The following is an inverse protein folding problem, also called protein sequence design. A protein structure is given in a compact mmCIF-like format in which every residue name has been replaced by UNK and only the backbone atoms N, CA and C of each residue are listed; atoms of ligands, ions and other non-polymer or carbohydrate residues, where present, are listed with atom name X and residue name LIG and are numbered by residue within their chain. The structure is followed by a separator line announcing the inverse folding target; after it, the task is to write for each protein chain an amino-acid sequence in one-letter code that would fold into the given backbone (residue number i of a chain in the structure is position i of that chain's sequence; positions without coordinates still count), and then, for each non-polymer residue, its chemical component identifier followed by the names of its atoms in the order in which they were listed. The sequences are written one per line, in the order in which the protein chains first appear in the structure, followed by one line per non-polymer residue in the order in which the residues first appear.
data_IF_378308275227
#
_entry.id   IF_378308275227
#
_cell.length_a   1.000
_cell.length_b   1.000
_cell.length_c   1.000
_cell.angle_alpha   90.00
_cell.angle_beta   90.00
_cell.angle_gamma   90.00
#
_symmetry.space_group_name_H-M   'P 1'
#
loop_
_entity.id
_entity.type
_entity.pdbx_description
1 polymer ?
#
# COMPACT_ATOMS: atom_id res chain seq x y z
N UNK A 1 -7.36 20.44 -9.86
CA UNK A 1 -6.67 20.73 -8.80
C UNK A 1 -5.29 19.51 -8.54
N UNK A 2 -4.06 20.58 -8.81
CA UNK A 2 -2.72 19.70 -8.89
C UNK A 2 -2.61 18.82 -7.37
N UNK A 3 -2.71 17.89 -6.92
CA UNK A 3 -2.47 16.98 -5.88
C UNK A 3 -0.86 17.68 -5.48
N UNK A 4 -0.51 17.78 -4.77
CA UNK A 4 0.89 18.23 -4.16
C UNK A 4 1.53 16.57 -3.23
N UNK A 5 2.77 16.46 -3.98
CA UNK A 5 3.27 15.05 -3.51
C UNK A 5 2.56 14.02 -3.35
N UNK A 6 1.75 13.58 -5.24
CA UNK A 6 0.42 12.32 -4.93
C UNK A 6 1.63 11.34 -4.97
N UNK A 7 2.55 11.27 -6.14
CA UNK A 7 3.44 9.76 -5.64
C UNK A 7 3.84 9.49 -4.74
N UNK A 8 4.82 10.55 -4.29
CA UNK A 8 5.27 10.08 -2.53
C UNK A 8 4.40 9.74 -1.39
N UNK A 9 3.13 10.30 -1.89
CA UNK A 9 1.90 10.08 -0.51
C UNK A 9 1.51 8.36 -0.74
N UNK A 10 1.49 8.66 -2.30
CA UNK A 10 0.97 6.69 -3.00
C UNK A 10 2.22 6.18 -2.56
N UNK A 11 3.65 6.11 -2.68
CA UNK A 11 4.95 5.55 -1.34
C UNK A 11 4.33 5.26 -0.33
N UNK A 12 4.08 6.57 0.65
CA UNK A 12 3.81 6.59 2.07
C UNK A 12 2.75 5.47 2.42
N UNK A 13 1.85 5.93 2.10
CA UNK A 13 0.36 5.35 2.20
C UNK A 13 0.64 3.76 1.96
N UNK A 14 1.01 2.57 1.11
CA UNK A 14 1.05 2.04 1.12
C UNK A 14 2.26 0.89 2.01
N UNK A 15 3.45 1.88 1.90
CA UNK A 15 4.48 1.80 2.89
C UNK A 15 3.78 1.15 4.60
N UNK A 16 2.99 2.11 4.97
CA UNK A 16 2.64 2.04 6.14
C UNK A 16 1.49 1.12 6.20
N UNK A 17 0.55 1.10 5.26
CA UNK A 17 -0.27 -0.31 5.23
C UNK A 17 0.45 -1.44 5.56
N UNK A 18 1.52 -1.97 4.65
CA UNK A 18 2.62 -3.17 4.66
C UNK A 18 3.43 -3.00 6.42
N UNK A 19 3.58 -1.75 6.66
CA UNK A 19 4.36 -2.25 8.19
C UNK A 19 3.24 -2.48 9.32
N UNK A 20 2.33 -1.76 9.27
CA UNK A 20 0.95 -1.91 10.13
C UNK A 20 0.85 -4.01 10.08
N UNK A 21 0.42 -4.30 8.91
CA UNK A 21 0.54 -5.71 8.45
C UNK A 21 1.34 -6.47 9.00
N UNK A 22 2.67 -6.11 8.59
CA UNK A 22 3.75 -7.20 9.48
C UNK A 22 3.99 -6.96 11.00
N UNK A 23 2.95 -5.64 11.85
CA UNK A 23 3.40 -5.56 12.99
C UNK A 23 2.20 -7.01 13.37
N UNK A 24 0.97 -6.58 12.90
CA UNK A 24 -0.17 -8.32 13.07
C UNK A 24 0.44 -9.31 12.84
N UNK A 25 1.06 -9.49 11.90
CA UNK A 25 1.92 -10.72 11.79
C UNK A 25 3.07 -11.17 12.86
N UNK A 26 3.71 -10.23 13.10
CA UNK A 26 4.56 -10.26 14.45
C UNK A 26 3.74 -10.37 15.92
N UNK A 27 3.16 -9.92 15.80
CA UNK A 27 2.08 -9.85 16.94
C UNK A 27 1.17 -11.56 17.17
N UNK A 28 0.93 -12.02 15.69
CA UNK A 28 0.38 -13.41 16.07
C UNK A 28 1.79 -14.59 15.57
N UNK A 29 3.08 -14.32 15.91
CA UNK A 29 4.02 -15.33 15.73
C UNK A 29 3.97 -15.99 14.38
N UNK A 30 4.03 -15.06 13.14
CA UNK A 30 4.23 -15.06 11.92
C UNK A 30 5.47 -14.45 11.39
N UNK A 31 6.25 -14.81 10.06
CA UNK A 31 7.67 -14.08 10.14
C UNK A 31 6.83 -12.86 8.73
N UNK A 32 7.95 -11.74 8.56
CA UNK A 32 7.01 -10.80 7.52
C UNK A 32 6.50 -10.72 6.66
N UNK A 33 5.71 -10.33 5.61
CA UNK A 33 5.27 -10.91 4.36
C UNK A 33 6.63 -10.62 3.59
N UNK A 34 6.79 -12.14 2.78
CA UNK A 34 7.37 -11.88 1.59
C UNK A 34 7.20 -11.42 0.48
N UNK A 35 8.29 -10.49 -0.48
CA UNK A 35 7.80 -9.81 -1.55
C UNK A 35 7.70 -10.37 -2.73
N UNK A 36 6.59 -10.41 -3.75
CA UNK A 36 6.26 -11.21 -4.95
C UNK A 36 7.20 -10.73 -5.62
N UNK A 37 8.59 -10.91 -6.04
CA UNK A 37 9.30 -10.13 -6.60
C UNK A 37 9.42 -11.04 -8.06
N UNK A 38 9.35 -12.53 -7.78
CA UNK A 38 9.30 -13.47 -8.64
C UNK A 38 7.55 -13.87 -9.34
N UNK A 39 7.70 -12.49 -10.74
CA UNK A 39 5.74 -13.12 -11.37
C UNK A 39 5.62 -14.57 -11.74
N UNK A 40 6.56 -15.70 -11.35
CA UNK A 40 6.08 -16.82 -11.93
C UNK A 40 5.81 -17.93 -11.28
N UNK A 41 5.89 -17.03 -9.65
CA UNK A 41 5.94 -18.63 -8.22
C UNK A 41 4.37 -18.27 -8.40
N UNK A 42 3.88 -19.91 -8.15
CA UNK A 42 2.65 -19.78 -7.51
C UNK A 42 1.86 -19.28 -6.48
N UNK A 43 0.51 -18.65 -6.73
CA UNK A 43 0.14 -17.90 -5.69
C UNK A 43 -0.66 -18.37 -4.32
N UNK A 44 -0.65 -17.98 -3.14
CA UNK A 44 -1.68 -18.84 -2.04
C UNK A 44 -3.16 -17.90 -2.64
N UNK A 45 -3.95 -18.75 -2.16
CA UNK A 45 -5.71 -19.12 -2.41
C UNK A 45 -6.23 -18.16 -2.04
N UNK A 46 -7.32 -17.47 -2.48
CA UNK A 46 -7.78 -16.71 -1.46
C UNK A 46 -9.10 -16.97 -1.30
N UNK A 47 -10.67 -17.30 -0.89
CA UNK A 47 -12.04 -17.19 -0.87
C UNK A 47 -12.59 -15.88 -0.64
N UNK A 48 -13.09 -14.67 -1.13
CA UNK A 48 -13.40 -13.54 -0.22
C UNK A 48 -14.65 -13.61 -0.22
N UNK A 49 -15.50 -14.60 -0.13
CA UNK A 49 -16.88 -14.59 0.27
C UNK A 49 -17.61 -13.69 -0.09
N UNK A 50 -17.98 -12.58 -0.64
CA UNK A 50 -18.36 -11.59 -1.14
C UNK A 50 -19.17 -11.58 -2.62
N UNK A 51 -20.25 -10.92 -2.45
CA UNK A 51 -21.02 -11.13 -3.65
C UNK A 51 -21.40 -9.41 -4.28
N UNK A 52 -21.34 -8.91 -5.10
CA UNK A 52 -21.99 -7.94 -6.04
C UNK A 52 -23.56 -7.98 -6.43
N UNK A 53 -24.45 -6.63 -5.29
CA UNK A 53 -25.68 -7.01 -5.48
C UNK A 53 -25.91 -6.61 -7.16
N UNK A 54 -25.36 -5.96 -7.81
CA UNK A 54 -25.18 -5.01 -8.78
C UNK A 54 -25.14 -5.59 -9.92
N UNK A 55 -24.53 -6.86 -10.10
CA UNK A 55 -24.79 -8.03 -11.39
C UNK A 55 -25.27 -9.10 -10.99
N UNK A 56 -25.50 -9.54 -9.54
CA UNK A 56 -25.78 -10.65 -8.69
C UNK A 56 -24.63 -12.00 -8.71
N UNK A 57 -23.39 -11.57 -8.78
CA UNK A 57 -21.96 -12.45 -9.30
C UNK A 57 -21.34 -11.84 -8.18
N UNK A 58 -20.42 -13.20 -7.82
CA UNK A 58 -19.72 -13.43 -6.66
C UNK A 58 -17.94 -12.25 -6.68
N UNK A 59 -17.80 -12.04 -6.05
CA UNK A 59 -15.77 -11.93 -6.43
C UNK A 59 -15.83 -13.15 -7.12
N UNK A 60 -14.13 -13.62 -8.12
CA UNK A 60 -13.75 -14.52 -7.88
C UNK A 60 -12.80 -15.16 -7.06
N UNK A 61 -12.82 -16.55 -6.38
CA UNK A 61 -11.91 -16.76 -5.31
C UNK A 61 -10.91 -17.00 -6.04
N UNK A 62 -9.58 -16.96 -5.89
CA UNK A 62 -8.28 -17.44 -6.72
C UNK A 62 -7.94 -18.96 -5.79
N UNK A 63 -8.06 -20.43 -6.64
CA UNK A 63 -7.67 -21.66 -6.03
C UNK A 63 -5.83 -21.08 -5.59
N UNK A 64 -5.19 -21.88 -4.67
CA UNK A 64 -3.87 -22.09 -4.62
C UNK A 64 -3.20 -22.99 -6.17
N UNK A 65 -1.94 -22.27 -5.81
CA UNK A 65 -1.26 -22.99 -6.93
C UNK A 65 -1.21 -22.00 -8.46
N UNK A 66 -2.03 -21.69 -8.65
CA UNK A 66 -2.06 -20.27 -9.77
C UNK A 66 -1.14 -19.53 -9.63
N UNK A 67 -0.75 -19.20 -10.92
CA UNK A 67 -0.06 -18.38 -11.75
C UNK A 67 -0.46 -17.08 -12.43
N UNK A 68 0.58 -15.80 -12.38
CA UNK A 68 -0.02 -15.05 -13.56
C UNK A 68 -0.09 -15.78 -15.03
N UNK A 69 -0.75 -14.90 -15.53
CA UNK A 69 -0.90 -15.29 -16.53
C UNK A 69 -1.22 -14.43 -17.62
N UNK A 70 -1.21 -14.07 -19.10
CA UNK A 70 -1.01 -13.10 -19.66
C UNK A 70 -2.37 -12.32 -19.58
N UNK A 71 -2.92 -11.40 -20.36
CA UNK A 71 -3.99 -10.64 -20.64
C UNK A 71 -4.18 -10.32 -22.17
N UNK A 72 -5.19 -9.95 -22.76
CA UNK A 72 -4.91 -9.20 -24.18
C UNK A 72 -4.41 -7.90 -24.39
N UNK A 73 -4.44 -7.47 -23.21
CA UNK A 73 -3.72 -6.28 -22.79
C UNK A 73 -2.37 -5.78 -22.11
N UNK A 74 -2.05 -7.18 -22.13
CA UNK A 74 -0.57 -7.08 -21.02
C UNK A 74 -0.05 -8.27 -20.76
N UNK A 75 0.93 -8.75 -20.95
CA UNK A 75 1.36 -9.70 -20.75
C UNK A 75 2.77 -9.73 -19.44
N UNK A 76 2.59 -10.95 -18.62
CA UNK A 76 3.95 -11.23 -17.66
C UNK A 76 4.91 -10.78 -17.69
N UNK A 77 4.94 -10.62 -18.97
CA UNK A 77 6.56 -10.07 -19.47
C UNK A 77 6.82 -8.28 -19.67
N UNK A 78 5.85 -8.07 -19.86
CA UNK A 78 5.57 -6.71 -19.67
C UNK A 78 6.22 -5.94 -18.27
N UNK A 79 5.71 -6.96 -17.10
CA UNK A 79 5.65 -6.45 -15.73
C UNK A 79 7.29 -6.49 -15.43
N UNK A 80 7.76 -7.76 -16.16
CA UNK A 80 9.24 -7.79 -16.34
C UNK A 80 10.11 -7.15 -16.58
N UNK A 81 9.83 -6.38 -17.86
CA UNK A 81 10.34 -5.39 -18.55
C UNK A 81 9.98 -3.66 -17.88
N UNK A 82 9.11 -3.58 -17.20
CA UNK A 82 8.80 -2.47 -16.90
C UNK A 82 9.23 -2.55 -15.31
N UNK A 83 9.64 -3.87 -14.27
CA UNK A 83 10.78 -3.83 -13.37
C UNK A 83 11.99 -3.04 -13.80
N UNK A 84 12.23 -4.09 -14.55
CA UNK A 84 13.72 -3.67 -14.88
C UNK A 84 13.91 -1.95 -15.73
N UNK A 85 13.42 -1.89 -16.76
CA UNK A 85 13.24 -0.39 -16.01
C UNK A 85 13.42 0.46 -15.51
N UNK A 86 12.66 0.56 -14.77
CA UNK A 86 12.40 1.15 -13.33
C UNK A 86 14.02 1.18 -12.39
N UNK A 87 14.45 0.25 -12.05
CA UNK A 87 15.06 -0.34 -11.36
C UNK A 87 16.74 0.20 -12.28
N UNK A 88 17.06 0.27 -13.74
CA UNK A 88 18.00 0.55 -14.32
C UNK A 88 17.65 2.46 -14.33
N UNK A 89 16.59 3.08 -14.10
CA UNK A 89 16.44 4.21 -14.00
C UNK A 89 16.85 4.87 -12.69
N UNK A 90 16.55 4.16 -11.49
CA UNK A 90 16.80 4.26 -10.17
C UNK A 90 18.70 4.14 -10.24
N UNK A 91 19.01 2.81 -10.44
CA UNK A 91 20.46 2.83 -10.73
C UNK A 91 21.90 4.40 -11.31
N UNK A 92 21.00 4.49 -12.29
CA UNK A 92 21.42 5.92 -13.15
C UNK A 92 21.49 6.60 -12.65
N UNK A 93 19.99 7.40 -11.53
CA UNK A 93 19.88 8.15 -10.71
C UNK A 93 19.56 9.34 -11.96
N UNK A 94 18.38 8.69 -12.59
CA UNK A 94 17.59 9.92 -13.79
C UNK A 94 16.06 9.16 -14.75
N UNK A 95 15.25 9.59 -14.53
CA UNK A 95 14.49 8.82 -15.82
C UNK A 95 14.64 9.81 -17.00
N UNK A 96 13.97 9.07 -17.99
CA UNK A 96 13.49 9.83 -19.31
C UNK A 96 12.31 9.83 -20.18
N UNK A 97 12.23 11.23 -20.62
CA UNK A 97 10.75 11.38 -21.13
C UNK A 97 10.69 11.00 -22.52
N UNK A 98 9.60 10.98 -22.73
CA UNK A 98 9.04 11.22 -24.68
C UNK A 98 9.97 11.49 -25.30
N UNK A 99 10.44 12.72 -24.78
CA UNK A 99 11.30 13.43 -25.98
C UNK A 99 12.67 12.90 -25.59
N UNK A 100 13.20 12.03 -24.88
CA UNK A 100 14.39 11.59 -24.66
C UNK A 100 15.49 12.39 -23.81
N UNK A 101 14.69 13.17 -22.84
CA UNK A 101 15.02 14.17 -21.69
C UNK A 101 15.09 13.47 -20.59
N UNK A 102 16.18 14.19 -19.93
CA UNK A 102 16.88 13.16 -18.56
C UNK A 102 16.63 13.89 -17.66
N UNK A 103 15.35 13.60 -16.41
CA UNK A 103 15.45 13.91 -15.34
C UNK A 103 15.81 13.72 -14.12
N UNK A 104 16.74 14.05 -13.00
CA UNK A 104 17.24 13.69 -12.36
C UNK A 104 16.70 13.60 -11.07
N UNK A 105 16.77 11.74 -10.74
CA UNK A 105 16.19 11.61 -9.18
C UNK A 105 16.33 12.35 -7.96
N UNK A 106 16.53 13.64 -7.93
CA UNK A 106 17.13 14.20 -6.91
C UNK A 106 16.50 13.70 -5.52
N UNK A 107 16.89 14.23 -4.47
CA UNK A 107 16.23 14.15 -3.16
C UNK A 107 14.86 14.64 -2.61
N UNK A 108 14.25 15.56 -3.33
CA UNK A 108 13.11 16.33 -2.77
C UNK A 108 12.58 15.92 -3.82
N UNK A 109 12.60 15.85 -4.88
CA UNK A 109 11.11 15.21 -6.15
C UNK A 109 11.10 13.86 -6.49
N UNK A 110 12.21 12.85 -6.53
CA UNK A 110 12.82 11.86 -7.01
C UNK A 110 11.76 10.52 -6.73
N UNK A 111 11.46 10.93 -5.09
CA UNK A 111 10.38 9.56 -4.80
C UNK A 111 8.68 10.23 -5.95
N UNK A 112 8.71 11.23 -5.39
CA UNK A 112 6.92 11.66 -6.00
C UNK A 112 7.07 11.29 -7.69
N UNK A 113 8.44 11.31 -8.39
CA UNK A 113 8.37 11.28 -9.83
C UNK A 113 8.14 9.40 -9.61
N UNK A 114 8.97 9.00 -8.97
CA UNK A 114 8.78 7.68 -8.84
C UNK A 114 7.62 6.90 -8.40
N UNK A 115 6.95 7.39 -7.69
CA UNK A 115 5.56 7.33 -6.99
C UNK A 115 5.10 7.41 -8.60
N UNK A 116 4.53 8.19 -9.37
CA UNK A 116 3.83 8.64 -10.42
C UNK A 116 4.26 7.96 -11.85
N UNK A 117 5.57 7.28 -11.57
CA UNK A 117 6.02 6.05 -12.49
C UNK A 117 5.42 4.89 -12.25
N UNK A 118 5.53 3.91 -10.80
CA UNK A 118 5.13 2.99 -10.49
C UNK A 118 4.04 3.19 -10.31
N UNK A 119 3.09 3.60 -9.30
CA UNK A 119 1.44 3.52 -9.47
C UNK A 119 1.14 3.60 -11.32
N UNK A 120 1.57 4.42 -12.05
CA UNK A 120 1.50 5.18 -13.36
C UNK A 120 -0.46 5.88 -12.81
N UNK A 121 0.31 6.79 -12.68
CA UNK A 121 -0.40 8.39 -12.65
C UNK A 121 -0.62 9.29 -14.31
N UNK A 122 -1.44 9.49 -14.36
CA UNK A 122 -1.42 11.09 -15.72
C UNK A 122 -0.21 11.25 -15.72
N UNK A 123 0.53 11.76 -14.38
CA UNK A 123 1.36 12.24 -14.25
C UNK A 123 2.87 11.82 -14.68
N UNK A 124 2.74 10.36 -14.48
CA UNK A 124 4.00 9.62 -15.22
C UNK A 124 4.83 10.09 -16.88
N UNK A 125 5.98 10.23 -16.16
CA UNK A 125 6.61 11.67 -17.02
C UNK A 125 6.84 10.26 -18.81
N UNK A 126 6.87 9.23 -18.45
CA UNK A 126 6.78 8.60 -19.56
C UNK A 126 5.84 7.06 -19.48
N UNK A 127 5.09 6.54 -19.46
CA UNK A 127 3.82 5.76 -19.62
C UNK A 127 4.05 4.81 -20.23
N UNK A 128 4.27 5.24 -21.36
CA UNK A 128 4.72 4.20 -22.51
C UNK A 128 6.33 3.21 -22.40
N UNK A 129 7.05 3.93 -21.67
CA UNK A 129 8.09 3.45 -21.30
C UNK A 129 8.32 2.94 -19.98
N UNK A 130 7.86 3.03 -18.86
CA UNK A 130 7.78 3.08 -17.77
C UNK A 130 6.52 2.02 -17.63
N UNK A 131 5.62 1.88 -18.24
CA UNK A 131 4.12 1.20 -17.71
C UNK A 131 3.58 1.91 -16.42
N UNK A 132 2.85 1.09 -16.44
CA UNK A 132 1.73 1.26 -15.43
C UNK A 132 1.92 -0.78 -14.49
N UNK A 133 3.33 -0.31 -13.71
CA UNK A 133 3.65 -1.61 -13.21
C UNK A 133 2.68 -2.40 -11.87
N UNK A 134 2.52 -1.13 -11.04
CA UNK A 134 1.64 -1.64 -9.50
C UNK A 134 0.17 -1.93 -10.00
N UNK A 135 -0.53 -1.16 -11.34
CA UNK A 135 -2.08 -1.06 -11.49
C UNK A 135 -2.32 -2.50 -12.22
N UNK A 136 -1.26 -2.82 -13.38
CA UNK A 136 -1.41 -4.13 -13.56
C UNK A 136 -1.07 -5.21 -13.16
N UNK A 137 -0.17 -5.32 -11.87
CA UNK A 137 -0.13 -6.14 -10.99
C UNK A 137 -2.08 -6.75 -10.65
N UNK A 138 -2.67 -5.66 -10.10
CA UNK A 138 -4.09 -5.55 -9.53
C UNK A 138 -4.60 -6.27 -10.34
N UNK A 139 -4.89 -5.71 -11.70
CA UNK A 139 -5.34 -6.23 -12.81
C UNK A 139 -5.15 -8.08 -12.80
N UNK A 140 -3.99 -7.70 -13.49
CA UNK A 140 -3.27 -9.67 -13.49
C UNK A 140 -4.02 -10.38 -12.32
N UNK A 141 -3.53 -9.87 -10.89
CA UNK A 141 -4.09 -10.73 -10.18
C UNK A 141 -5.61 -11.19 -9.30
N UNK A 142 -6.12 -10.55 -10.04
CA UNK A 142 -7.88 -9.87 -9.89
C UNK A 142 -8.27 -11.03 -11.26
N UNK A 143 -7.84 -11.02 -12.12
CA UNK A 143 -7.91 -12.07 -13.35
C UNK A 143 -7.52 -13.49 -13.14
N UNK A 144 -7.03 -13.75 -12.30
CA UNK A 144 -6.05 -15.43 -12.46
C UNK A 144 -7.05 -16.55 -12.87
N UNK A 145 -8.21 -16.31 -12.42
CA UNK A 145 -9.38 -17.12 -12.77
C UNK A 145 -9.72 -17.19 -13.88
N UNK A 146 -9.40 -16.08 -14.61
CA UNK A 146 -10.29 -15.81 -15.68
C UNK A 146 -9.73 -15.08 -16.67
N UNK A 147 -8.04 -15.15 -16.74
CA UNK A 147 -7.05 -14.00 -17.69
C UNK A 147 -7.41 -13.91 -18.91
N UNK A 148 -8.87 -14.42 -20.09
CA UNK A 148 -8.97 -14.44 -21.17
C UNK A 148 -10.46 -13.69 -21.41
N UNK A 149 -11.50 -14.01 -19.82
CA UNK A 149 -12.51 -13.45 -20.22
C UNK A 149 -13.36 -14.32 -20.65
N UNK A 150 -12.51 -15.82 -21.43
CA UNK A 150 -13.96 -16.76 -21.50
C UNK A 150 -14.77 -17.24 -20.85
N UNK A 151 -15.31 -17.42 -19.19
CA UNK A 151 -15.32 -17.98 -18.51
C UNK A 151 -16.54 -16.59 -17.82
N UNK A 152 -16.64 -15.35 -18.45
CA UNK A 152 -17.26 -14.54 -17.67
C UNK A 152 -16.98 -14.26 -16.54
N UNK A 153 -15.93 -14.35 -15.93
CA UNK A 153 -16.22 -14.60 -14.37
C UNK A 153 -16.23 -12.93 -13.97
N UNK A 154 -16.30 -12.66 -12.89
CA UNK A 154 -15.84 -11.09 -12.28
C UNK A 154 -14.76 -11.42 -11.91
N UNK A 155 -13.90 -10.55 -11.61
CA UNK A 155 -12.50 -10.14 -11.62
C UNK A 155 -12.46 -10.81 -9.60
N UNK A 156 -11.34 -10.57 -9.39
CA UNK A 156 -11.28 -10.79 -7.74
C UNK A 156 -10.98 -9.74 -7.19
N UNK A 157 -10.94 -10.02 -5.76
CA UNK A 157 -10.93 -8.89 -4.88
C UNK A 157 -9.97 -7.94 -5.18
N UNK A 158 -8.76 -8.23 -5.76
CA UNK A 158 -7.46 -7.30 -6.15
C UNK A 158 -8.00 -6.02 -7.30
N UNK A 159 -9.16 -5.88 -8.11
CA UNK A 159 -9.59 -5.19 -9.02
C UNK A 159 -10.33 -4.09 -8.26
N UNK A 160 -10.81 -3.88 -7.05
CA UNK A 160 -11.61 -3.37 -6.17
C UNK A 160 -10.42 -2.23 -5.00
N UNK A 161 -10.20 -1.60 -5.03
CA UNK A 161 -9.86 -0.64 -3.33
C UNK A 161 -10.52 -0.52 -2.16
N UNK A 162 -11.89 -0.96 -2.46
CA UNK A 162 -13.02 -1.50 -1.40
C UNK A 162 -12.57 -2.65 -0.50
N UNK A 163 -12.07 -3.93 -1.55
CA UNK A 163 -12.02 -5.17 -1.21
C UNK A 163 -10.14 -5.77 -1.30
N UNK A 164 -9.20 -5.26 -2.25
CA UNK A 164 -8.43 -5.57 -2.41
C UNK A 164 -7.30 -5.46 -0.63
N UNK A 165 -6.94 -4.91 0.23
CA UNK A 165 -6.73 -5.44 1.28
C UNK A 165 -6.94 -6.47 2.11
N UNK A 166 -8.22 -7.08 1.62
CA UNK A 166 -8.94 -8.58 2.69
C UNK A 166 -7.89 -9.61 1.93
N UNK A 167 -7.41 -9.38 0.81
CA UNK A 167 -6.61 -10.64 -0.07
C UNK A 167 -4.72 -10.56 0.18
N UNK A 168 -4.42 -11.54 0.96
CA UNK A 168 -2.97 -11.73 1.37
C UNK A 168 -1.97 -11.58 0.65
N UNK A 169 -2.62 -11.87 -0.97
CA UNK A 169 -1.99 -11.30 -2.08
C UNK A 169 -1.06 -9.89 -2.28
N UNK A 170 -2.26 -8.91 -1.55
CA UNK A 170 -2.06 -7.59 -1.67
C UNK A 170 -0.58 -7.42 -0.82
N UNK A 171 -0.35 -7.40 0.39
CA UNK A 171 0.37 -7.07 1.12
C UNK A 171 2.04 -8.16 0.50
N UNK A 172 1.71 -8.77 -0.44
CA UNK A 172 3.32 -9.54 -1.19
C UNK A 172 3.23 -8.67 -2.21
N UNK A 173 2.57 -8.14 -3.15
CA UNK A 173 2.31 -7.08 -4.06
C UNK A 173 3.35 -5.70 -3.49
N UNK A 174 2.42 -5.19 -2.57
CA UNK A 174 2.97 -3.71 -2.16
C UNK A 174 4.18 -4.13 -1.55
N UNK A 175 4.78 -5.58 -0.77
CA UNK A 175 6.09 -5.33 -0.64
C UNK A 175 6.63 -5.35 -1.69
N UNK A 176 6.46 -6.05 -2.76
CA UNK A 176 7.63 -6.09 -3.89
C UNK A 176 7.42 -4.32 -4.41
N UNK A 177 6.14 -3.65 -4.45
CA UNK A 177 6.43 -2.51 -4.95
C UNK A 177 7.15 -1.53 -3.72
N UNK A 178 7.19 -1.60 -2.62
CA UNK A 178 7.98 -0.74 -1.33
C UNK A 178 9.42 -0.96 -1.72
N UNK A 179 10.16 -2.27 -1.99
CA UNK A 179 11.47 -2.63 -2.21
C UNK A 179 12.02 -1.51 -2.94
N UNK A 180 11.05 -0.80 -4.56
CA UNK A 180 11.66 -0.90 -5.61
C UNK A 180 11.77 0.70 -5.31
N UNK A 181 11.22 1.02 -4.47
CA UNK A 181 11.42 2.61 -3.44
C UNK A 181 12.55 2.35 -2.62
N UNK A 182 12.46 1.50 -2.19
CA UNK A 182 13.57 0.97 -0.97
C UNK A 182 15.13 1.43 -1.72
N UNK A 183 15.06 0.98 -2.96
CA UNK A 183 16.18 0.72 -4.21
C UNK A 183 16.85 2.14 -4.12
N UNK A 184 15.17 3.24 -4.24
CA UNK A 184 15.75 4.17 -4.75
C UNK A 184 16.32 4.93 -3.48
N UNK A 185 16.00 4.98 -1.91
CA UNK A 185 15.96 5.23 -0.60
C UNK A 185 17.60 4.92 -0.60
N UNK A 186 18.07 3.68 -0.37
CA UNK A 186 19.42 3.44 -0.67
C UNK A 186 19.98 4.07 -1.18
N UNK A 187 19.76 4.75 -2.30
CA UNK A 187 20.83 5.61 -3.24
C UNK A 187 20.87 7.05 -2.93
N UNK A 188 19.97 7.50 -1.49
CA UNK A 188 20.33 8.57 -0.86
C UNK A 188 21.37 9.09 0.25
N UNK A 189 22.09 9.47 0.64
CA UNK A 189 23.03 9.75 1.41
C UNK A 189 22.33 9.96 2.76
N UNK A 190 23.00 9.33 3.66
CA UNK A 190 22.49 9.03 5.23
C UNK A 190 22.12 10.41 5.44
N UNK A 191 21.05 10.83 6.54
CA UNK A 191 20.76 11.93 7.47
C UNK A 191 21.96 12.31 8.30
N UNK A 192 22.47 13.81 8.02
CA UNK A 192 23.61 13.74 8.51
C UNK A 192 23.07 14.67 10.48
N UNK A 193 24.28 14.51 11.37
CA UNK A 193 23.50 15.15 12.79
C UNK A 193 22.46 16.33 12.55
N UNK A 194 23.21 17.64 11.65
CA UNK A 194 22.51 19.12 11.63
C UNK A 194 20.94 18.90 10.35
N UNK A 195 21.17 17.61 9.79
CA UNK A 195 19.48 17.25 9.17
C UNK A 195 18.89 16.95 10.17
N UNK A 196 19.00 15.96 11.40
CA UNK A 196 18.28 15.43 12.53
C UNK A 196 18.36 16.03 13.62
N UNK A 197 19.24 17.35 14.05
CA UNK A 197 19.42 17.66 15.47
C UNK A 197 18.47 18.96 15.25
N UNK A 198 17.63 18.99 16.71
CA UNK A 198 16.69 20.63 17.28
C UNK A 198 17.84 20.89 18.12
N UNK A 199 18.91 22.04 17.35
CA UNK A 199 19.55 22.44 18.97
C UNK A 199 19.03 23.18 19.88
N UNK A 200 19.32 22.97 20.86
CA UNK A 200 18.98 23.30 22.11
C UNK A 200 17.50 22.74 22.58
N UNK A 201 16.69 21.86 22.08
CA UNK A 201 15.85 20.95 22.63
C UNK A 201 16.10 19.37 22.59
N UNK A 202 15.75 19.17 23.88
CA UNK A 202 16.33 18.13 24.35
C UNK A 202 15.04 16.80 24.77
N UNK A 203 14.74 15.87 24.38
CA UNK A 203 14.27 14.93 25.23
C UNK A 203 14.00 14.40 26.24
N UNK A 204 13.35 14.53 27.71
CA UNK A 204 14.57 13.66 28.60
C UNK A 204 13.32 12.52 28.81
N UNK A 205 12.37 12.64 28.85
CA UNK A 205 11.48 11.18 28.68
C UNK A 205 10.15 11.19 28.29
N UNK A 206 10.02 9.82 27.33
CA UNK A 206 8.77 9.32 27.30
C UNK A 206 7.80 8.29 28.05
N UNK A 207 6.90 8.37 28.18
CA UNK A 207 5.79 7.29 29.11
C UNK A 207 4.58 7.47 27.83
N UNK A 208 4.09 6.44 27.65
CA UNK A 208 2.69 6.28 27.45
C UNK A 208 1.80 6.30 28.87
N UNK A 209 0.74 6.82 28.66
CA UNK A 209 -0.10 6.79 29.98
C UNK A 209 -1.53 5.75 29.61
N UNK A 210 -1.77 4.71 29.69
CA UNK A 210 -3.19 3.86 29.53
C UNK A 210 -3.74 3.46 31.16
N UNK A 211 -3.68 2.62 31.43
CA UNK A 211 -4.69 2.01 32.53
C UNK A 211 -2.88 1.68 33.63
N UNK A 212 -2.26 1.22 32.72
CA UNK A 212 -0.86 0.84 32.97
C UNK A 212 0.29 1.32 32.42
N UNK A 213 1.31 2.28 32.90
CA UNK A 213 2.24 3.11 31.94
C UNK A 213 2.96 2.35 31.32
N UNK A 214 3.03 2.52 30.08
CA UNK A 214 3.96 2.36 29.55
C UNK A 214 3.33 0.87 28.31
N UNK A 215 2.15 0.60 28.60
CA UNK A 215 1.37 -1.13 28.15
C UNK A 215 -0.21 -0.40 27.59
N UNK A 216 -0.38 -1.18 26.74
CA UNK A 216 -1.91 -0.40 25.86
C UNK A 216 -2.04 -2.14 25.27
N UNK A 217 -2.98 -1.98 26.15
CA UNK A 217 -4.16 -3.43 26.09
C UNK A 217 -4.93 -2.93 24.72
N UNK A 218 -4.78 -4.02 23.68
CA UNK A 218 -6.24 -4.69 23.24
C UNK A 218 -7.10 -5.19 23.41
N UNK A 219 -8.29 -4.99 22.57
CA UNK A 219 -9.34 -6.34 22.97
C UNK A 219 -10.54 -6.49 21.52
N UNK A 220 -11.07 -7.11 21.42
CA UNK A 220 -11.90 -6.83 20.48
C UNK A 220 -13.06 -6.48 20.59
N UNK A 221 -14.03 -5.72 20.34
CA UNK A 221 -15.20 -5.01 20.63
C UNK A 221 -16.18 -5.17 19.12
N UNK A 222 -17.36 -5.00 19.42
CA UNK A 222 -18.37 -5.66 18.93
C UNK A 222 -18.96 -3.99 18.48
N UNK A 223 -19.27 -4.33 17.31
CA UNK A 223 -20.00 -3.09 16.76
C UNK A 223 -21.51 -3.37 15.49
N UNK A 224 -21.86 -3.05 14.92
CA UNK A 224 -23.18 -2.46 14.19
C UNK A 224 -23.06 -1.89 13.22
N UNK A 225 -22.55 -2.41 11.98
CA UNK A 225 -22.83 -1.66 10.37
C UNK A 225 -24.43 -1.59 9.86
N UNK A 226 -24.56 -0.32 9.51
CA UNK A 226 -26.52 -0.10 8.91
C UNK A 226 -26.01 -0.58 7.98
N UNK A 227 -26.80 -1.51 7.50
CA UNK A 227 -27.35 -1.49 5.67
C UNK A 227 -28.23 -1.69 5.21
N UNK A 228 -28.89 -0.78 5.79
CA UNK A 228 -30.23 -0.06 5.20
C UNK A 228 -30.68 0.73 4.04
N UNK A 229 -29.73 1.32 3.51
CA UNK A 229 -29.44 2.24 2.43
C UNK A 229 -28.70 1.29 1.20
N UNK A 230 -28.40 -0.12 1.87
CA UNK A 230 -27.49 -0.44 0.74
C UNK A 230 -28.40 -1.82 0.09
N UNK A 231 -29.52 -2.09 0.58
CA UNK A 231 -30.61 -3.29 -0.40
C UNK A 231 -31.57 -2.72 0.21
N UNK A 232 -32.52 -3.09 -0.65
CA UNK A 232 -33.98 -3.07 -0.62
C UNK A 232 -34.63 -4.45 0.47
N UNK A 233 -35.03 -3.89 1.93
CA UNK A 233 -35.82 -5.06 2.22
C UNK A 233 -37.16 -5.50 2.18
N UNK A 234 -37.52 -4.49 1.64
CA UNK A 234 -39.51 -4.80 1.22
C UNK A 234 -39.62 -4.20 3.09
N UNK A 235 -39.13 -3.80 3.87
CA UNK A 235 -39.95 -3.31 5.08
C UNK A 235 -39.19 -1.67 5.98
N UNK A 236 -39.87 -0.95 6.51
CA UNK A 236 -39.17 -0.05 6.93
C UNK A 236 -38.67 -0.43 8.68
N UNK A 237 -37.43 0.23 8.52
CA UNK A 237 -36.93 -0.03 9.80
C UNK A 237 -35.11 -0.21 9.49
N UNK A 238 -34.23 -0.21 10.30
CA UNK A 238 -33.08 -0.16 10.29
C UNK A 238 -32.90 -1.58 10.46
N UNK A 239 -32.13 -2.55 9.46
CA UNK A 239 -31.08 -2.84 9.59
C UNK A 239 -29.55 -3.51 9.47
N UNK A 240 -29.20 -3.52 10.72
CA UNK A 240 -28.30 -4.11 10.97
C UNK A 240 -27.23 -4.95 11.20
N UNK A 241 -26.06 -5.00 10.44
CA UNK A 241 -24.90 -6.79 10.41
C UNK A 241 -24.27 -6.18 11.38
N UNK A 242 -23.81 -7.47 12.55
CA UNK A 242 -22.88 -7.24 13.86
C UNK A 242 -21.57 -7.71 13.55
N UNK A 243 -20.81 -7.60 14.00
CA UNK A 243 -19.13 -7.85 13.55
C UNK A 243 -18.21 -7.26 14.45
N UNK A 244 -17.25 -7.72 14.55
CA UNK A 244 -15.70 -7.57 15.62
C UNK A 244 -14.72 -7.19 14.90
N UNK A 245 -14.19 -6.20 15.44
CA UNK A 245 -12.82 -5.68 14.94
C UNK A 245 -12.02 -5.83 16.67
N UNK A 246 -10.79 -5.25 16.15
CA UNK A 246 -9.60 -4.76 16.76
C UNK A 246 -9.88 -3.39 17.72
N UNK A 247 -9.94 -3.12 18.74
CA UNK A 247 -9.58 -1.66 19.43
C UNK A 247 -8.60 -2.19 20.77
N UNK A 248 -8.26 -0.68 21.18
CA UNK A 248 -7.33 -0.36 22.06
C UNK A 248 -7.82 0.53 23.48
N UNK A 249 -7.20 0.31 24.69
CA UNK A 249 -7.69 1.37 25.56
C UNK A 249 -7.08 3.09 24.99
N UNK A 250 -7.68 3.86 25.37
CA UNK A 250 -7.21 5.37 25.53
C UNK A 250 -5.93 5.49 26.37
N UNK A 251 -4.85 5.82 25.50
CA UNK A 251 -3.93 6.35 25.55
C UNK A 251 -3.45 7.51 25.46
N UNK A 252 -2.28 8.26 26.55
CA UNK A 252 -1.59 9.80 25.92
C UNK A 252 -0.06 9.49 26.13
N UNK A 253 0.33 10.55 25.21
CA UNK A 253 1.73 10.36 25.68
C UNK A 253 2.12 11.45 26.39
N UNK A 254 3.40 11.39 27.83
CA UNK A 254 3.90 12.59 28.16
C UNK A 254 5.32 12.05 27.31
N UNK A 255 5.10 13.71 27.01
CA UNK A 255 7.24 13.70 26.43
C UNK A 255 7.40 14.81 27.52
N UNK A 256 8.52 14.43 27.83
CA UNK A 256 9.18 15.87 28.76
C UNK A 256 10.49 16.11 28.12
N UNK A 257 10.36 17.94 27.66
CA UNK A 257 11.41 18.14 26.91
C UNK A 257 12.09 19.00 27.89
N UNK A 258 13.20 19.28 27.68
CA UNK A 258 14.12 20.65 28.04
C UNK A 258 14.43 21.23 26.89
N UNK A 259 13.97 22.91 26.73
CA UNK A 259 14.60 23.59 25.41
C UNK A 259 15.45 24.54 26.65
N UNK A 260 16.70 24.87 26.19
CA UNK A 260 18.12 25.47 26.39
C UNK A 260 18.02 26.90 25.74
N UNK A 261 17.42 26.95 24.86
CA UNK A 261 17.31 28.44 24.35
C UNK A 261 16.51 29.44 25.08
N UNK A 262 16.75 30.51 24.48
CA UNK A 262 16.24 31.73 25.75
C UNK A 262 15.43 32.55 24.80
N UNK A 263 14.60 31.88 23.62
CA UNK A 263 13.37 32.22 22.69
C UNK A 263 12.57 31.28 22.73
N UNK A 264 11.00 31.11 22.48
CA UNK A 264 10.34 30.52 21.46
C UNK A 264 9.84 31.18 20.61
N UNK A 265 10.60 30.78 19.36
CA UNK A 265 9.75 30.56 18.15
C UNK A 265 8.40 30.45 17.90
N UNK A 266 7.55 31.10 17.65
CA UNK A 266 6.35 30.85 17.41
C UNK A 266 6.77 30.24 15.58
N UNK A 267 6.41 29.21 14.84
CA UNK A 267 6.04 28.86 14.28
C UNK A 267 4.62 29.49 13.22
#
# INVERSE_FOLDING_TARGET
RIKDRKGELFFYMHQQMCARYDCERLSNDMPQMIPFHNFREPLEGYSPHLFSVINGLTYAGRPEGQKLHDMQEVSVQDLERWRERILEAINLGYVVDNHGHKTSLDQKHGIDILGSIIESSYESINSEYYGSLHNWGHVLFAATGDPDGRYMLNPGVMSDTATSLRDPIFYRWHRFVDDLFQEYKRTLPPYTKDDLEFRGVSVKSICVKGEENDVVKTFFKRDLLDVSHAFNFGRTGAVKVRYNHLDHEPFTYRIVVQNAGTKTRRS
#
